data_IF_417539489876
#
_entry.id   IF_417539489876
#
_cell.length_a   1.000
_cell.length_b   1.000
_cell.length_c   1.000
_cell.angle_alpha   90.00
_cell.angle_beta   90.00
_cell.angle_gamma   90.00
#
_symmetry.space_group_name_H-M   'P 1'
#
loop_
_entity.id
_entity.type
_entity.pdbx_description
1 polymer ?
#
# COMPACT_ATOMS: atom_id res chain seq x y z
N UNK A 1 -19.30 -11.48 -10.47
CA UNK A 1 -18.47 -10.81 -8.87
C UNK A 1 -17.24 -11.01 -9.21
N UNK A 2 -17.08 -9.31 -9.10
CA UNK A 2 -15.85 -8.84 -9.23
C UNK A 2 -14.70 -9.29 -8.20
N UNK A 3 -14.67 -9.91 -7.08
CA UNK A 3 -13.90 -10.68 -6.09
C UNK A 3 -14.15 -11.76 -5.68
N UNK A 4 -14.70 -12.68 -6.54
CA UNK A 4 -14.89 -14.06 -6.79
C UNK A 4 -13.52 -14.74 -6.40
N UNK A 5 -12.63 -14.61 -6.83
CA UNK A 5 -11.56 -14.80 -7.70
C UNK A 5 -10.71 -14.97 -6.23
N UNK A 6 -10.47 -13.37 -5.53
CA UNK A 6 -9.77 -13.02 -4.18
C UNK A 6 -10.57 -14.30 -3.45
N UNK A 7 -11.71 -14.12 -3.14
CA UNK A 7 -12.58 -14.66 -2.19
C UNK A 7 -12.28 -16.12 -2.23
N UNK A 8 -12.24 -16.72 -2.69
CA UNK A 8 -12.15 -18.42 -3.30
C UNK A 8 -10.73 -18.52 -2.75
N UNK A 9 -9.69 -17.83 -3.31
CA UNK A 9 -8.00 -18.12 -2.81
C UNK A 9 -8.31 -17.86 -1.29
N UNK A 10 -8.48 -17.06 -0.63
CA UNK A 10 -8.75 -16.58 1.07
C UNK A 10 -9.28 -17.82 1.78
N UNK A 11 -10.51 -18.55 0.90
CA UNK A 11 -11.30 -19.42 1.84
C UNK A 11 -10.42 -20.79 1.50
N UNK A 12 -9.45 -21.16 0.05
CA UNK A 12 -9.15 -21.82 -0.10
C UNK A 12 -7.44 -22.44 1.03
N UNK A 13 -6.82 -20.88 1.18
CA UNK A 13 -6.09 -20.65 2.04
C UNK A 13 -6.08 -21.00 3.65
N UNK A 14 -7.62 -20.74 3.87
CA UNK A 14 -8.25 -20.98 5.29
C UNK A 14 -8.33 -22.31 5.39
N UNK A 15 -9.27 -23.15 4.73
CA UNK A 15 -8.71 -24.57 4.78
C UNK A 15 -7.82 -25.49 4.42
N UNK A 16 -6.82 -25.06 3.44
CA UNK A 16 -5.52 -25.44 4.15
C UNK A 16 -5.00 -25.42 4.81
N UNK A 17 -4.57 -24.58 5.88
CA UNK A 17 -4.32 -24.28 6.83
C UNK A 17 -5.23 -24.87 8.17
N UNK A 18 -6.08 -24.85 7.67
CA UNK A 18 -6.89 -25.63 8.66
C UNK A 18 -6.63 -27.30 9.09
N UNK A 19 -6.84 -27.77 7.31
CA UNK A 19 -5.94 -29.38 7.08
C UNK A 19 -4.65 -29.80 7.38
N UNK A 20 -3.87 -29.10 7.01
CA UNK A 20 -2.25 -28.97 7.94
C UNK A 20 -2.26 -28.82 9.04
N UNK A 21 -2.50 -28.10 9.79
CA UNK A 21 -2.46 -28.06 11.08
C UNK A 21 -3.14 -29.34 12.29
N UNK A 22 -4.52 -29.81 11.38
CA UNK A 22 -5.03 -30.98 12.22
C UNK A 22 -4.01 -32.21 11.84
N UNK A 23 -3.89 -32.23 10.48
CA UNK A 23 -3.00 -33.49 10.28
C UNK A 23 -1.40 -33.30 11.34
N UNK A 24 -0.73 -31.85 11.68
CA UNK A 24 0.53 -32.27 12.54
C UNK A 24 -0.45 -32.38 14.20
N UNK A 25 -1.22 -32.19 14.22
CA UNK A 25 -1.48 -32.48 15.86
C UNK A 25 -2.20 -34.02 15.43
N UNK A 26 -3.08 -35.00 14.46
CA UNK A 26 -2.67 -36.12 14.44
C UNK A 26 -1.29 -37.03 14.32
N UNK A 27 -0.41 -36.76 13.43
CA UNK A 27 1.02 -36.99 13.33
C UNK A 27 2.30 -36.32 14.83
N UNK A 28 1.57 -35.83 15.50
CA UNK A 28 3.07 -35.65 16.48
C UNK A 28 2.65 -34.78 17.53
N UNK A 29 1.61 -35.63 18.11
CA UNK A 29 0.24 -34.83 19.60
C UNK A 29 1.30 -34.17 20.69
N UNK A 30 2.44 -35.25 20.84
CA UNK A 30 3.27 -34.92 22.06
C UNK A 30 4.32 -34.17 21.98
N UNK A 31 4.72 -34.02 20.79
CA UNK A 31 5.80 -32.42 20.54
C UNK A 31 5.01 -31.42 20.21
N UNK A 32 3.92 -31.27 20.52
CA UNK A 32 3.21 -30.13 19.99
C UNK A 32 2.50 -29.98 21.06
N UNK A 33 2.39 -30.62 22.20
CA UNK A 33 2.00 -30.19 23.41
C UNK A 33 2.25 -29.10 24.45
N UNK A 34 2.51 -27.89 23.83
CA UNK A 34 3.40 -26.56 24.72
C UNK A 34 2.32 -25.69 23.81
N UNK A 35 2.55 -24.29 25.17
CA UNK A 35 1.94 -23.34 24.58
C UNK A 35 2.72 -22.48 24.71
N UNK A 36 2.48 -21.29 23.16
CA UNK A 36 3.21 -20.20 22.75
C UNK A 36 3.62 -19.28 23.25
N UNK A 37 2.19 -18.48 23.92
CA UNK A 37 2.03 -17.34 24.49
C UNK A 37 0.84 -17.61 25.95
N UNK A 38 1.23 -16.89 27.30
CA UNK A 38 0.14 -17.22 28.48
C UNK A 38 -0.84 -16.46 27.87
N UNK A 39 -1.05 -15.54 26.99
CA UNK A 39 -2.33 -14.78 26.31
C UNK A 39 -3.35 -15.58 25.64
N UNK A 40 -2.93 -17.03 25.17
CA UNK A 40 -3.97 -17.11 24.59
C UNK A 40 -4.42 -18.47 24.96
N UNK A 41 -5.50 -19.02 25.56
CA UNK A 41 -5.88 -20.04 26.74
C UNK A 41 -5.89 -21.63 25.50
N UNK A 42 -4.94 -21.92 25.54
CA UNK A 42 -4.29 -23.18 25.26
C UNK A 42 -3.14 -24.03 25.07
N UNK A 43 -3.52 -24.85 25.46
CA UNK A 43 -2.24 -25.63 25.62
C UNK A 43 -1.53 -26.71 24.61
N UNK A 44 -1.88 -26.48 23.48
CA UNK A 44 -1.12 -26.72 21.88
C UNK A 44 -1.12 -25.64 20.91
N UNK A 45 0.07 -25.56 20.73
CA UNK A 45 0.88 -24.31 19.93
C UNK A 45 0.04 -24.63 18.75
N UNK A 46 -0.55 -25.48 18.63
CA UNK A 46 -1.35 -26.29 16.63
C UNK A 46 -2.58 -25.16 16.65
N UNK A 47 -2.99 -24.96 17.77
CA UNK A 47 -4.89 -23.93 18.04
C UNK A 47 -4.41 -22.46 18.19
N UNK A 48 -3.22 -22.30 19.09
CA UNK A 48 -2.98 -20.84 18.85
C UNK A 48 -2.31 -20.35 17.48
N UNK A 49 -1.23 -21.16 16.97
CA UNK A 49 -1.52 -20.94 15.39
C UNK A 49 -2.38 -21.11 14.41
N UNK A 50 -3.37 -22.01 15.06
CA UNK A 50 -4.25 -21.18 14.04
C UNK A 50 -5.26 -20.56 14.24
N UNK A 51 -5.31 -20.16 15.53
CA UNK A 51 -6.13 -18.62 15.79
C UNK A 51 -5.44 -17.85 15.19
N UNK A 52 -3.93 -17.16 15.49
CA UNK A 52 -3.14 -16.40 14.90
C UNK A 52 -3.23 -16.49 13.25
N UNK A 53 -3.15 -17.09 12.40
CA UNK A 53 -3.45 -17.48 11.13
C UNK A 53 -4.67 -17.30 10.87
N UNK A 54 -5.54 -17.37 11.10
CA UNK A 54 -6.88 -17.73 10.56
C UNK A 54 -7.79 -16.71 10.83
N UNK A 55 -7.70 -15.95 11.91
CA UNK A 55 -8.15 -14.99 12.73
C UNK A 55 -7.57 -13.94 13.13
N UNK A 56 -6.66 -13.50 13.77
CA UNK A 56 -5.76 -12.71 14.32
C UNK A 56 -5.18 -11.72 13.33
N UNK A 57 -4.87 -12.48 12.61
CA UNK A 57 -3.86 -11.51 11.58
C UNK A 57 -4.46 -11.24 10.32
N UNK A 58 -5.80 -11.67 9.50
CA UNK A 58 -6.73 -11.35 9.07
C UNK A 58 -7.44 -9.83 9.63
N UNK A 59 -7.96 -10.01 11.17
CA UNK A 59 -8.96 -9.30 11.51
C UNK A 59 -7.99 -7.86 12.10
N UNK A 60 -6.79 -8.32 12.57
CA UNK A 60 -5.30 -7.36 12.95
C UNK A 60 -5.56 -6.42 11.62
N UNK A 61 -5.38 -6.76 10.33
CA UNK A 61 -5.08 -6.13 9.09
C UNK A 61 -6.21 -5.27 8.70
N UNK A 62 -7.53 -5.61 8.93
CA UNK A 62 -9.19 -4.63 8.80
C UNK A 62 -8.79 -3.89 9.73
N UNK A 63 -8.18 -3.60 11.08
CA UNK A 63 -8.36 -3.00 12.32
C UNK A 63 -7.70 -1.88 11.66
N UNK A 64 -5.98 -2.33 11.63
CA UNK A 64 -4.88 -1.50 10.66
C UNK A 64 -5.87 -0.68 9.36
N UNK A 65 -6.03 -1.22 8.60
CA UNK A 65 -6.57 -0.78 7.38
C UNK A 65 -7.58 0.30 8.02
N UNK A 66 -8.81 0.17 8.70
CA UNK A 66 -9.52 0.98 8.87
C UNK A 66 -8.83 2.54 10.03
N UNK A 67 -8.60 2.41 11.19
CA UNK A 67 -8.02 3.27 12.06
C UNK A 67 -6.56 3.92 11.13
N UNK A 68 -6.03 3.41 10.40
CA UNK A 68 -4.81 4.17 9.33
C UNK A 68 -5.62 5.06 8.27
N UNK A 69 -6.43 4.59 7.25
CA UNK A 69 -7.05 5.48 6.85
C UNK A 69 -7.66 6.47 7.20
N UNK A 70 -8.70 6.75 8.22
CA UNK A 70 -9.15 7.50 8.77
C UNK A 70 -8.36 8.55 9.50
N UNK A 71 -7.75 7.84 10.42
CA UNK A 71 -6.62 8.61 11.23
C UNK A 71 -5.83 9.21 10.60
N UNK A 72 -4.79 8.73 10.10
CA UNK A 72 -3.32 8.90 9.58
C UNK A 72 -3.55 9.60 8.07
N UNK A 73 -4.49 9.31 7.33
CA UNK A 73 -4.83 10.11 6.00
C UNK A 73 -4.90 11.90 6.17
N UNK A 74 -5.79 12.20 6.97
CA UNK A 74 -5.48 13.42 7.39
C UNK A 74 -4.59 13.95 7.94
N UNK A 75 -4.17 13.40 8.92
CA UNK A 75 -2.68 14.02 9.72
C UNK A 75 -1.37 14.17 8.37
N UNK A 76 -1.35 13.18 7.76
CA UNK A 76 -0.33 12.88 6.54
C UNK A 76 -0.14 14.15 5.61
N UNK A 77 -1.55 14.10 5.27
CA UNK A 77 -1.58 15.40 4.28
C UNK A 77 -1.88 16.53 4.92
N UNK A 78 -1.60 16.61 6.13
CA UNK A 78 -1.57 18.10 7.29
C UNK A 78 -0.16 18.06 7.05
N UNK A 79 0.70 17.16 7.63
CA UNK A 79 2.52 17.31 7.18
C UNK A 79 2.66 17.50 6.31
N UNK A 80 2.23 16.83 5.81
CA UNK A 80 2.50 17.27 3.95
C UNK A 80 2.60 18.68 3.45
N UNK A 81 1.12 19.39 3.80
CA UNK A 81 1.05 20.83 3.67
C UNK A 81 1.43 22.19 3.93
N UNK A 82 2.02 21.51 5.30
CA UNK A 82 2.77 21.98 6.35
C UNK A 82 4.20 22.24 6.02
N UNK A 83 4.79 21.23 5.34
CA UNK A 83 5.82 21.32 5.80
C UNK A 83 5.97 21.95 4.12
N UNK A 84 5.31 21.02 3.53
CA UNK A 84 5.99 21.87 1.96
C UNK A 84 4.84 23.19 1.21
N UNK A 85 4.02 23.29 2.15
CA UNK A 85 2.78 24.09 1.44
C UNK A 85 3.15 25.45 0.62
N UNK A 86 3.65 26.27 1.01
CA UNK A 86 4.56 27.57 0.87
C UNK A 86 5.21 27.52 -0.46
N UNK A 87 5.43 26.05 -1.26
CA UNK A 87 6.70 26.15 -2.49
C UNK A 87 5.91 25.39 -3.47
N UNK A 88 4.65 25.08 -2.99
CA UNK A 88 3.77 23.85 -3.98
C UNK A 88 2.00 24.39 -4.25
N UNK A 89 1.54 24.33 -5.19
CA UNK A 89 0.24 24.38 -5.39
C UNK A 89 -0.48 22.62 -5.33
N UNK A 90 -1.85 22.98 -4.68
CA UNK A 90 -2.27 21.86 -4.65
C UNK A 90 -3.25 21.84 -5.22
N UNK A 91 -4.39 20.60 -5.49
CA UNK A 91 -5.88 20.82 -6.25
C UNK A 91 -5.98 19.13 -6.38
N UNK A 92 -7.51 19.19 -6.79
CA UNK A 92 -7.65 17.71 -6.14
C UNK A 92 -8.05 17.31 -8.31
N UNK A 93 -7.61 15.82 -8.77
CA UNK A 93 -7.31 15.57 -9.35
C UNK A 93 -8.70 14.46 -10.16
N UNK A 94 -9.80 14.82 -10.58
CA UNK A 94 -10.91 13.80 -11.16
C UNK A 94 -10.18 12.61 -11.61
N UNK A 95 -9.90 11.62 -11.13
CA UNK A 95 -9.72 10.23 -11.31
C UNK A 95 -10.16 9.59 -12.54
N UNK A 96 -9.71 9.09 -13.27
CA UNK A 96 -10.74 8.53 -14.18
C UNK A 96 -10.33 7.25 -13.38
N UNK A 97 -11.15 6.06 -13.67
CA UNK A 97 -11.13 4.52 -13.08
C UNK A 97 -10.05 3.82 -13.35
N UNK A 98 -9.13 3.85 -12.63
CA UNK A 98 -7.94 3.06 -12.13
C UNK A 98 -8.25 1.77 -12.99
N UNK A 99 -6.73 1.57 -13.73
CA UNK A 99 -6.41 0.27 -14.20
C UNK A 99 -6.58 -0.76 -12.47
N UNK A 100 -7.28 -1.83 -12.96
CA UNK A 100 -7.14 -2.72 -11.54
C UNK A 100 -5.55 -3.37 -11.63
N UNK A 101 -5.07 -2.62 -10.62
CA UNK A 101 -3.45 -3.54 -9.88
C UNK A 101 -4.04 -4.90 -9.21
N UNK A 102 -3.51 -5.61 -9.37
CA UNK A 102 -3.59 -7.18 -9.08
C UNK A 102 -3.57 -6.96 -7.30
N UNK A 103 -4.72 -7.67 -6.63
CA UNK A 103 -5.01 -7.43 -5.38
C UNK A 103 -3.31 -8.01 -4.70
N UNK A 104 -2.73 -8.81 -4.76
CA UNK A 104 -1.59 -9.31 -4.93
C UNK A 104 -0.55 -8.79 -4.57
N UNK A 105 -0.12 -7.93 -5.60
CA UNK A 105 0.94 -6.90 -5.79
C UNK A 105 0.60 -5.39 -4.91
N UNK A 106 -0.72 -5.53 -4.40
CA UNK A 106 -0.48 -3.95 -3.42
C UNK A 106 -0.18 -4.78 -2.02
N UNK A 107 -0.80 -6.05 -1.82
CA UNK A 107 -0.26 -6.52 -0.28
C UNK A 107 1.01 -6.75 -0.17
N UNK A 108 1.91 -6.67 -1.31
CA UNK A 108 3.53 -7.58 -1.12
C UNK A 108 4.21 -6.32 -0.10
N UNK A 109 4.15 -4.96 -0.13
CA UNK A 109 4.56 -4.12 0.69
C UNK A 109 4.44 -3.93 1.87
N UNK A 110 3.34 -4.31 2.31
CA UNK A 110 2.60 -4.09 3.75
C UNK A 110 3.12 -5.53 4.50
N UNK A 111 2.98 -6.18 3.61
CA UNK A 111 3.50 -7.77 4.64
C UNK A 111 5.26 -7.70 4.33
N UNK A 112 5.77 -6.69 3.49
CA UNK A 112 7.40 -6.99 3.69
C UNK A 112 7.76 -5.87 5.03
N UNK A 113 6.72 -4.99 5.54
CA UNK A 113 6.75 -3.81 6.07
C UNK A 113 6.34 -4.40 7.50
N UNK A 114 5.30 -5.22 7.77
CA UNK A 114 5.35 -6.02 9.06
C UNK A 114 6.28 -7.25 9.48
N UNK A 115 6.81 -7.72 8.39
CA UNK A 115 7.86 -8.73 8.37
C UNK A 115 9.21 -8.25 9.37
N UNK A 116 9.91 -6.84 8.81
CA UNK A 116 10.63 -5.69 8.88
C UNK A 116 10.21 -5.26 10.35
N UNK A 117 8.95 -4.94 10.98
CA UNK A 117 8.78 -4.60 11.90
C UNK A 117 8.99 -5.96 12.83
N UNK A 118 8.40 -6.68 12.91
CA UNK A 118 8.36 -8.13 14.08
C UNK A 118 9.75 -8.35 13.81
N UNK A 119 10.54 -8.18 13.04
CA UNK A 119 12.23 -9.30 12.61
C UNK A 119 12.85 -7.89 14.06
N UNK A 120 12.35 -6.75 13.54
CA UNK A 120 13.03 -5.82 14.36
C UNK A 120 12.89 -5.79 15.61
N UNK A 121 11.33 -6.07 16.34
CA UNK A 121 11.11 -6.21 17.47
C UNK A 121 11.78 -7.20 18.25
N UNK A 122 11.97 -8.54 18.03
CA UNK A 122 13.02 -9.47 17.96
C UNK A 122 14.11 -9.24 18.49
N UNK A 123 14.73 -8.57 17.41
CA UNK A 123 16.44 -8.19 17.82
C UNK A 123 16.56 -7.12 18.72
N UNK A 124 15.71 -6.30 18.75
CA UNK A 124 15.75 -5.07 20.18
C UNK A 124 15.13 -5.27 20.92
N UNK A 125 14.60 -5.91 21.31
CA UNK A 125 13.81 -6.55 22.69
C UNK A 125 13.18 -7.71 23.00
N UNK A 126 14.76 -8.45 22.75
CA UNK A 126 14.69 -10.10 23.09
C UNK A 126 14.26 -10.12 24.69
N UNK A 127 15.13 -9.48 25.27
CA UNK A 127 14.31 -9.54 27.00
C UNK A 127 12.89 -9.45 27.66
N UNK A 128 12.17 -8.31 26.93
CA UNK A 128 10.96 -7.85 26.95
C UNK A 128 10.12 -9.25 26.17
N UNK A 129 10.16 -9.58 24.84
CA UNK A 129 10.01 -10.45 24.46
C UNK A 129 9.75 -11.72 25.55
N UNK A 130 10.55 -12.17 25.81
CA UNK A 130 11.10 -13.25 26.34
C UNK A 130 10.62 -13.67 27.76
N UNK A 131 10.72 -12.30 28.52
CA UNK A 131 9.77 -12.00 29.82
C UNK A 131 8.07 -11.94 29.97
N UNK A 132 7.63 -11.15 28.83
CA UNK A 132 6.46 -10.58 28.66
C UNK A 132 5.44 -11.91 27.74
N UNK A 133 5.84 -12.41 26.82
CA UNK A 133 5.44 -12.32 25.34
C UNK A 133 5.20 -14.13 25.27
N UNK A 134 6.48 -14.73 25.49
CA UNK A 134 6.45 -16.18 25.42
C UNK A 134 6.60 -16.80 26.36
N UNK A 135 6.08 -17.93 26.25
CA UNK A 135 5.99 -18.89 27.37
C UNK A 135 6.75 -19.22 28.26
N UNK A 136 7.66 -19.58 29.39
CA UNK A 136 8.30 -20.38 30.24
C UNK A 136 9.01 -22.19 29.15
N UNK A 137 7.60 -22.38 28.38
CA UNK A 137 7.92 -23.55 28.18
C UNK A 137 8.75 -23.28 26.55
N UNK A 138 8.90 -22.17 26.06
CA UNK A 138 9.76 -22.23 24.65
C UNK A 138 11.37 -21.39 25.28
N UNK A 139 11.51 -21.89 26.74
CA UNK A 139 13.16 -21.74 27.10
C UNK A 139 14.06 -22.67 27.38
N UNK A 140 13.38 -24.16 26.75
CA UNK A 140 14.25 -25.57 26.38
C UNK A 140 14.76 -25.18 25.07
N UNK A 141 14.32 -24.07 24.29
CA UNK A 141 15.06 -24.32 22.68
C UNK A 141 16.25 -23.00 22.72
N UNK A 142 16.50 -22.69 24.22
CA UNK A 142 17.77 -21.67 24.04
C UNK A 142 19.00 -22.45 24.00
N UNK A 143 19.02 -23.76 24.14
CA UNK A 143 20.17 -24.51 24.26
C UNK A 143 21.16 -24.94 23.03
N UNK A 144 20.39 -25.25 22.07
CA UNK A 144 20.90 -25.61 20.55
C UNK A 144 20.94 -24.36 19.73
N UNK A 145 21.20 -24.04 18.39
CA UNK A 145 21.39 -23.33 17.37
C UNK A 145 20.11 -22.91 16.91
N UNK A 146 19.87 -24.82 16.60
CA UNK A 146 18.24 -24.61 15.76
C UNK A 146 16.98 -24.95 16.39
N UNK A 147 17.14 -24.71 18.05
CA UNK A 147 16.40 -24.25 18.89
C UNK A 147 16.36 -22.91 19.08
N UNK A 148 16.96 -22.35 18.89
CA UNK A 148 17.15 -20.53 18.86
C UNK A 148 16.32 -20.04 17.71
N UNK A 149 16.70 -20.78 16.60
CA UNK A 149 16.05 -20.46 14.94
C UNK A 149 14.44 -20.31 14.71
N UNK A 150 14.15 -21.75 15.36
CA UNK A 150 12.92 -22.16 15.44
C UNK A 150 12.15 -21.31 17.10
N UNK A 151 12.93 -21.04 18.02
CA UNK A 151 11.79 -19.86 18.86
C UNK A 151 11.73 -18.52 18.10
N UNK A 152 12.73 -18.20 16.96
CA UNK A 152 12.69 -16.88 16.57
C UNK A 152 11.54 -17.10 15.36
N UNK A 153 11.29 -17.83 14.92
CA UNK A 153 10.68 -18.35 14.10
C UNK A 153 8.82 -18.31 14.46
N UNK A 154 8.87 -19.06 15.82
CA UNK A 154 7.59 -18.98 16.31
C UNK A 154 7.27 -17.64 16.85
N UNK A 155 8.14 -16.53 17.76
CA UNK A 155 8.11 -15.18 17.94
C UNK A 155 7.29 -14.74 17.01
N UNK A 156 8.12 -14.89 15.45
CA UNK A 156 7.57 -13.89 14.68
C UNK A 156 6.25 -14.58 14.55
N UNK A 157 5.83 -15.23 14.15
CA UNK A 157 4.37 -15.74 13.68
C UNK A 157 3.25 -15.18 14.70
N UNK A 158 4.13 -14.87 16.42
CA UNK A 158 3.37 -14.55 17.31
C UNK A 158 3.24 -13.22 17.50
N UNK A 159 3.84 -12.61 16.64
CA UNK A 159 4.25 -10.97 16.13
C UNK A 159 3.26 -10.51 15.50
N UNK A 160 3.12 -11.57 14.41
CA UNK A 160 2.89 -11.02 13.06
C UNK A 160 1.72 -10.15 13.45
N UNK A 161 0.04 -10.60 13.76
CA UNK A 161 -1.39 -9.68 14.15
C UNK A 161 -0.59 -8.30 14.35
N UNK A 162 0.11 -8.07 15.48
CA UNK A 162 0.55 -6.52 15.76
C UNK A 162 1.19 -6.11 14.61
N UNK A 163 2.53 -6.49 14.07
CA UNK A 163 3.00 -5.69 13.17
C UNK A 163 2.56 -5.44 12.27
N UNK A 164 1.77 -6.29 11.83
CA UNK A 164 0.68 -5.78 10.58
C UNK A 164 -0.27 -5.37 10.13
N UNK A 165 -0.96 -5.11 11.52
CA UNK A 165 -1.47 -3.95 11.94
C UNK A 165 -1.16 -2.71 11.93
N UNK A 166 -0.03 -2.79 12.64
CA UNK A 166 0.74 -0.92 12.08
C UNK A 166 1.14 -1.29 10.80
N UNK A 167 1.58 -2.14 10.06
CA UNK A 167 1.98 -2.30 8.31
C UNK A 167 0.64 -1.38 7.67
N UNK A 168 -0.85 -1.94 7.90
CA UNK A 168 -1.97 -2.07 7.50
C UNK A 168 -1.85 -0.23 7.49
N UNK A 169 -2.46 0.25 9.11
CA UNK A 169 -2.09 1.62 9.36
C UNK A 169 -1.36 2.03 8.84
N UNK A 170 -0.01 2.53 8.67
CA UNK A 170 0.72 3.48 7.88
C UNK A 170 0.33 3.04 6.14
N UNK A 171 -0.05 1.92 5.44
CA UNK A 171 -0.25 2.13 4.11
C UNK A 171 -2.04 2.05 3.97
N UNK A 172 -2.72 1.92 4.66
CA UNK A 172 -4.04 2.63 4.61
C UNK A 172 -4.46 4.08 4.57
N UNK A 173 -3.47 4.56 5.48
CA UNK A 173 -3.28 6.31 5.25
C UNK A 173 -2.81 6.47 3.62
N UNK A 174 -2.08 5.98 2.94
CA UNK A 174 -1.31 6.11 2.06
C UNK A 174 -2.44 5.97 0.67
N UNK A 175 -3.36 4.57 0.91
CA UNK A 175 -3.89 4.63 -0.01
C UNK A 175 -5.45 5.18 -0.21
N UNK A 176 -5.84 5.98 0.79
CA UNK A 176 -7.03 7.15 1.33
C UNK A 176 -7.11 8.31 0.40
N UNK A 177 -5.07 8.54 0.67
CA UNK A 177 -4.28 9.78 -0.45
C UNK A 177 -4.72 9.81 -1.37
N UNK A 178 -4.33 8.68 -1.91
CA UNK A 178 -4.20 8.18 -3.10
C UNK A 178 -5.42 8.07 -3.92
N UNK A 179 -6.59 7.61 -3.47
CA UNK A 179 -8.15 7.39 -3.28
C UNK A 179 -8.19 9.00 -3.89
N UNK A 180 -8.27 9.71 -3.13
CA UNK A 180 -8.92 10.73 -3.26
C UNK A 180 -8.28 11.93 -3.69
N UNK A 181 -7.43 11.27 -5.00
CA UNK A 181 -6.58 12.10 -5.91
C UNK A 181 -6.06 13.57 -5.85
N UNK A 182 -5.89 13.55 -4.82
CA UNK A 182 -4.96 15.01 -4.18
C UNK A 182 -3.16 15.21 -5.06
N UNK A 183 -3.20 15.97 -5.62
CA UNK A 183 -2.17 16.21 -6.21
C UNK A 183 -1.49 17.44 -5.98
N UNK A 184 -0.48 17.51 -5.93
CA UNK A 184 0.49 19.14 -5.74
C UNK A 184 1.21 18.98 -6.99
N UNK A 185 1.69 20.39 -7.27
CA UNK A 185 2.48 20.65 -8.22
C UNK A 185 3.82 22.09 -7.67
N UNK A 186 5.05 21.70 -8.53
CA UNK A 186 6.11 22.96 -8.14
C UNK A 186 6.08 24.29 -8.97
N UNK A 187 4.62 24.24 -9.62
CA UNK A 187 4.69 25.44 -10.39
C UNK A 187 5.17 26.81 -10.03
N UNK A 188 4.84 27.01 -8.76
CA UNK A 188 5.35 28.58 -7.84
C UNK A 188 7.12 28.37 -7.63
N UNK A 189 7.51 27.47 -7.43
CA UNK A 189 8.82 26.97 -7.49
C UNK A 189 9.62 27.35 -8.92
N UNK A 190 9.20 26.37 -9.68
CA UNK A 190 9.26 26.51 -10.96
C UNK A 190 9.52 27.66 -12.05
N UNK A 191 8.40 28.83 -11.96
CA UNK A 191 8.53 30.21 -12.83
C UNK A 191 9.86 30.60 -12.61
N UNK A 192 10.82 30.69 -11.67
CA UNK A 192 12.00 31.26 -12.26
C UNK A 192 12.83 30.66 -11.64
N UNK A 193 12.63 29.08 -11.62
CA UNK A 193 14.36 27.91 -11.97
C UNK A 193 14.16 27.43 -12.78
N UNK A 194 15.42 26.71 -13.66
CA UNK A 194 15.24 25.71 -14.72
C UNK A 194 14.58 24.26 -14.30
N UNK A 195 14.53 23.89 -13.41
CA UNK A 195 13.77 22.79 -12.71
C UNK A 195 12.42 22.06 -13.47
N UNK A 196 12.24 21.23 -13.85
CA UNK A 196 11.09 20.89 -14.44
C UNK A 196 9.98 21.08 -13.63
N UNK A 197 8.89 21.43 -14.65
CA UNK A 197 7.56 21.32 -14.09
C UNK A 197 6.95 19.51 -13.50
N UNK A 198 6.60 19.26 -12.42
CA UNK A 198 6.37 17.77 -11.94
C UNK A 198 4.97 18.18 -11.04
N UNK A 199 3.77 17.23 -11.52
CA UNK A 199 2.62 17.17 -11.14
C UNK A 199 2.72 15.66 -10.40
N UNK A 200 2.38 15.58 -8.85
CA UNK A 200 2.65 14.12 -8.16
C UNK A 200 1.65 14.02 -7.39
N UNK A 201 0.90 12.98 -7.26
CA UNK A 201 -0.05 12.99 -6.14
C UNK A 201 0.20 12.83 -4.68
N UNK A 202 -0.54 13.20 -3.73
CA UNK A 202 0.54 13.12 -1.92
C UNK A 202 0.61 11.72 -1.73
N UNK A 203 -0.76 10.82 -1.95
CA UNK A 203 -0.27 9.52 -1.73
C UNK A 203 0.29 8.92 -2.09
N UNK A 204 0.76 9.32 -4.01
CA UNK A 204 1.87 8.70 -4.32
C UNK A 204 3.57 9.12 -4.32
N UNK A 205 3.76 10.20 -3.24
CA UNK A 205 4.70 10.71 -2.59
C UNK A 205 5.31 9.79 -1.41
N UNK A 206 4.03 9.46 -0.90
CA UNK A 206 4.20 9.14 0.27
C UNK A 206 4.27 7.27 0.13
N UNK A 207 3.53 6.89 -0.47
CA UNK A 207 3.74 6.07 -1.40
C UNK A 207 4.62 4.95 -1.72
N UNK A 208 5.90 6.09 -2.20
CA UNK A 208 7.19 5.94 -3.09
C UNK A 208 8.40 5.56 -1.60
N UNK A 209 7.90 6.78 -0.76
CA UNK A 209 8.67 6.29 0.42
C UNK A 209 8.47 5.28 1.26
N UNK A 210 6.99 4.94 1.44
CA UNK A 210 6.88 3.48 2.20
C UNK A 210 7.70 2.11 1.34
N UNK A 211 7.25 2.52 0.28
CA UNK A 211 7.95 1.32 -0.53
C UNK A 211 9.60 1.28 -0.41
N UNK A 212 10.01 2.43 -0.71
CA UNK A 212 11.84 2.30 -0.52
C UNK A 212 12.24 2.11 0.98
N UNK A 213 11.28 2.52 1.79
CA UNK A 213 11.39 1.81 3.72
C UNK A 213 11.16 0.15 3.30
N UNK A 214 9.73 0.17 3.50
CA UNK A 214 9.91 -1.33 3.37
C UNK A 214 10.58 -2.68 2.53
N UNK A 215 10.92 -1.92 0.99
CA UNK A 215 11.67 -3.05 0.06
C UNK A 215 13.33 -3.09 0.78
N UNK A 216 14.12 -1.77 1.19
CA UNK A 216 15.68 -2.08 1.67
C UNK A 216 15.31 -2.48 2.91
N UNK A 217 14.40 -2.15 4.09
CA UNK A 217 14.38 -2.56 4.86
C UNK A 217 14.29 -4.23 5.28
N UNK A 218 13.40 -4.92 4.57
CA UNK A 218 13.47 -6.42 4.64
C UNK A 218 14.36 -7.42 3.30
N UNK A 219 15.39 -6.28 2.31
CA UNK A 219 16.26 -6.87 2.00
C UNK A 219 17.15 -7.19 3.21
N UNK A 220 17.41 -6.13 4.33
CA UNK A 220 18.47 -6.28 5.25
C UNK A 220 18.41 -7.31 6.22
N UNK A 221 16.73 -7.13 6.51
CA UNK A 221 15.90 -8.59 7.31
C UNK A 221 16.33 -9.74 6.64
N UNK A 222 16.18 -9.89 5.28
CA UNK A 222 15.44 -11.51 4.59
C UNK A 222 17.34 -11.63 4.66
N UNK A 223 18.16 -10.93 4.23
CA UNK A 223 19.83 -11.01 4.10
C UNK A 223 20.61 -11.85 5.56
N UNK A 224 19.85 -10.90 6.96
CA UNK A 224 20.31 -11.21 7.98
C UNK A 224 19.77 -12.48 8.23
N UNK A 225 18.45 -13.13 7.90
CA UNK A 225 18.03 -13.93 8.19
C UNK A 225 19.04 -15.41 7.62
N UNK A 226 18.89 -14.66 6.33
CA UNK A 226 19.60 -15.93 5.65
C UNK A 226 21.04 -16.39 6.32
N UNK A 227 22.14 -15.36 6.43
CA UNK A 227 22.83 -15.14 7.31
C UNK A 227 23.01 -16.20 8.17
N UNK A 228 22.05 -16.06 9.44
CA UNK A 228 22.18 -16.41 10.15
C UNK A 228 21.50 -18.41 9.89
N UNK A 229 20.66 -18.51 9.25
CA UNK A 229 19.80 -19.41 8.80
C UNK A 229 21.09 -20.91 7.77
N UNK A 230 21.59 -20.41 7.21
CA UNK A 230 23.29 -20.93 6.35
C UNK A 230 24.31 -21.16 7.60
N UNK A 231 24.94 -20.08 8.17
CA UNK A 231 25.93 -20.49 9.16
C UNK A 231 24.99 -21.48 9.99
N UNK A 232 24.12 -21.92 10.07
CA UNK A 232 23.13 -22.90 11.07
C UNK A 232 23.15 -24.16 10.44
N UNK A 233 22.90 -23.33 9.10
CA UNK A 233 22.64 -25.53 8.09
C UNK A 233 24.11 -26.25 8.38
N UNK A 234 25.17 -25.25 7.96
CA UNK A 234 26.67 -25.73 7.67
C UNK A 234 27.10 -25.89 8.95
N UNK A 235 26.89 -25.61 10.40
CA UNK A 235 27.13 -26.18 11.42
C UNK A 235 26.34 -27.54 12.01
N UNK A 236 24.86 -27.70 11.41
CA UNK A 236 24.08 -29.02 12.19
C UNK A 236 23.08 -29.59 10.54
N UNK A 237 24.24 -29.84 9.36
CA UNK A 237 23.55 -30.69 8.39
C UNK A 237 22.52 -31.57 8.91
N UNK A 238 21.47 -31.65 8.39
CA UNK A 238 20.50 -33.21 8.74
C UNK A 238 19.60 -32.46 10.09
N UNK A 239 19.79 -31.75 11.09
CA UNK A 239 18.53 -30.97 11.53
C UNK A 239 17.25 -30.59 11.19
N UNK A 240 16.10 -31.65 11.88
CA UNK A 240 14.63 -31.26 10.84
C UNK A 240 14.13 -29.95 11.22
N UNK A 241 14.91 -29.60 12.76
CA UNK A 241 14.47 -28.23 13.07
C UNK A 241 14.45 -27.10 12.42
N UNK A 242 15.60 -27.22 11.88
CA UNK A 242 16.57 -25.79 10.61
C UNK A 242 15.22 -26.27 9.72
N UNK A 243 15.20 -27.60 8.98
CA UNK A 243 14.52 -27.21 7.72
C UNK A 243 12.79 -27.20 8.03
N UNK A 244 11.98 -27.31 9.22
CA UNK A 244 11.04 -26.70 10.15
C UNK A 244 11.03 -25.34 10.54
N UNK A 245 12.22 -24.39 10.17
CA UNK A 245 12.10 -23.17 10.69
C UNK A 245 12.60 -22.16 9.34
N UNK A 246 13.57 -22.95 8.40
CA UNK A 246 13.30 -22.40 7.13
C UNK A 246 11.91 -22.75 6.29
N UNK A 247 11.13 -23.12 5.84
CA UNK A 247 9.49 -23.55 5.68
C UNK A 247 8.84 -23.01 6.54
N UNK A 248 9.03 -22.24 7.86
CA UNK A 248 7.67 -21.75 8.68
C UNK A 248 8.21 -20.13 7.96
N UNK A 249 9.24 -19.54 7.94
CA UNK A 249 9.66 -18.71 7.31
C UNK A 249 8.95 -18.44 6.04
N UNK A 250 9.55 -19.15 4.69
CA UNK A 250 9.23 -18.95 3.41
C UNK A 250 7.39 -18.89 3.82
N UNK A 251 6.78 -20.11 4.28
CA UNK A 251 5.22 -20.08 4.17
C UNK A 251 4.44 -19.18 4.63
N UNK A 252 5.40 -18.25 6.33
CA UNK A 252 5.25 -17.34 6.57
C UNK A 252 4.81 -16.11 5.78
N UNK A 253 5.85 -15.57 4.55
CA UNK A 253 5.42 -14.96 3.47
C UNK A 253 4.31 -14.68 3.12
N UNK A 254 4.33 -16.24 2.56
CA UNK A 254 2.97 -16.71 1.74
C UNK A 254 1.59 -15.82 2.37
N UNK A 255 1.63 -16.72 3.67
CA UNK A 255 0.20 -17.05 4.65
C UNK A 255 0.17 -15.41 4.80
N UNK A 256 0.94 -14.31 5.17
CA UNK A 256 0.65 -12.83 5.03
C UNK A 256 0.20 -11.86 3.82
N UNK A 257 0.61 -12.70 3.13
CA UNK A 257 0.22 -12.36 1.55
C UNK A 257 -1.12 -12.64 1.67
N UNK A 258 -1.88 -13.77 1.45
CA UNK A 258 -2.68 -14.11 1.48
C UNK A 258 -3.96 -14.09 2.85
N UNK A 259 -3.41 -13.92 3.85
CA UNK A 259 -4.09 -13.01 4.98
C UNK A 259 -4.62 -11.28 4.94
N UNK A 260 -3.63 -10.86 3.90
CA UNK A 260 -4.30 -9.40 3.02
C UNK A 260 -5.46 -9.33 2.59
N UNK A 261 -6.20 -10.39 2.12
CA UNK A 261 -6.95 -10.33 1.31
C UNK A 261 -8.07 -9.58 1.85
N UNK A 262 -8.51 -9.78 2.76
CA UNK A 262 -9.75 -9.40 3.53
C UNK A 262 -9.58 -8.08 3.83
N UNK A 263 -8.74 -7.46 4.14
CA UNK A 263 -8.38 -6.34 4.06
C UNK A 263 -8.36 -5.20 3.25
N UNK A 264 -7.98 -5.93 1.99
CA UNK A 264 -7.99 -5.06 0.05
C UNK A 264 -9.03 -5.18 -0.47
N UNK A 265 -9.91 -6.35 -0.33
CA UNK A 265 -11.21 -6.14 -0.56
C UNK A 265 -12.19 -5.05 0.02
N UNK A 266 -11.78 -4.83 1.08
CA UNK A 266 -12.81 -3.74 1.98
C UNK A 266 -12.01 -2.70 1.58
N UNK A 267 -11.03 -2.32 1.00
CA UNK A 267 -10.10 -0.93 0.66
C UNK A 267 -10.61 -0.68 -0.82
N UNK A 268 -11.20 -2.22 -1.51
CA UNK A 268 -12.01 -1.32 -2.70
C UNK A 268 -13.15 -1.30 -2.94
N UNK A 269 -14.14 -1.43 -1.48
CA UNK A 269 -15.37 -1.42 -1.30
C UNK A 269 -15.48 0.21 -0.52
N UNK A 270 -14.03 0.36 0.58
CA UNK A 270 -14.37 1.96 0.84
C UNK A 270 -13.80 2.51 -0.36
N UNK A 271 -13.37 2.77 -1.02
CA UNK A 271 -12.35 3.59 -2.15
C UNK A 271 -13.09 4.37 -2.17
N UNK A 272 -14.91 5.02 -2.49
CA UNK A 272 -15.26 5.90 -2.33
C UNK A 272 -15.53 6.84 -1.06
N UNK A 273 -16.16 5.87 -0.49
CA UNK A 273 -16.14 6.61 1.06
C UNK A 273 -14.44 7.23 1.70
N UNK A 274 -13.78 6.83 1.61
CA UNK A 274 -12.17 6.79 1.86
C UNK A 274 -11.94 8.31 1.10
N UNK A 275 -11.97 8.50 -0.53
CA UNK A 275 -11.79 9.44 -1.21
C UNK A 275 -12.51 10.79 -0.64
N UNK A 276 -13.81 10.43 -0.14
CA UNK A 276 -14.47 11.48 -0.18
C UNK A 276 -14.38 11.81 1.45
N UNK A 277 -14.12 11.43 2.29
CA UNK A 277 -13.32 11.44 3.79
C UNK A 277 -12.40 12.10 3.45
N UNK A 278 -10.75 12.06 2.90
CA UNK A 278 -9.81 12.91 2.74
C UNK A 278 -10.01 14.15 1.97
N UNK A 279 -10.99 14.00 1.19
CA UNK A 279 -11.53 15.30 0.28
C UNK A 279 -12.06 16.36 1.35
N UNK A 280 -13.02 15.55 2.35
CA UNK A 280 -13.24 16.63 2.98
C UNK A 280 -12.48 17.52 3.84
N UNK A 281 -11.47 17.09 4.57
CA UNK A 281 -10.40 17.49 5.30
C UNK A 281 -9.19 18.33 3.90
N UNK A 282 -9.54 17.83 2.84
CA UNK A 282 -8.21 18.83 2.02
C UNK A 282 -9.28 19.81 1.85
N UNK A 283 -10.48 20.14 1.51
CA UNK A 283 -11.55 21.13 1.60
C UNK A 283 -10.79 21.87 2.95
N UNK A 284 -10.98 21.53 4.10
CA UNK A 284 -10.70 22.48 5.28
C UNK A 284 -9.54 23.09 5.40
N UNK A 285 -8.51 22.48 4.52
CA UNK A 285 -7.03 22.75 4.60
C UNK A 285 -6.78 23.81 3.20
N UNK A 286 -8.42 24.40 2.32
CA UNK A 286 -8.19 25.64 1.43
C UNK A 286 -7.49 24.70 0.45
N UNK A 287 -7.92 23.53 0.03
CA UNK A 287 -7.35 22.86 -0.94
C UNK A 287 -8.75 22.36 -2.17
N UNK A 288 -9.45 23.58 -2.80
CA UNK A 288 -10.68 23.21 -3.50
C UNK A 288 -10.11 23.65 -5.02
N UNK A 289 -9.10 23.33 -5.93
CA UNK A 289 -8.61 23.56 -7.50
C UNK A 289 -8.96 22.10 -7.80
N UNK A 290 -10.21 21.97 -8.83
CA UNK A 290 -10.15 20.63 -9.20
C UNK A 290 -9.19 21.06 -10.76
N UNK A 291 -8.45 19.98 -10.90
CA UNK A 291 -7.29 19.92 -12.20
C UNK A 291 -7.75 18.70 -12.93
N UNK A 292 -8.04 18.61 -14.21
CA UNK A 292 -7.60 17.81 -15.37
C UNK A 292 -6.51 17.78 -15.56
N UNK A 293 -6.01 16.27 -15.56
CA UNK A 293 -4.91 15.80 -16.15
C UNK A 293 -5.15 15.28 -16.90
N UNK A 294 -4.86 15.74 -18.62
CA UNK A 294 -4.91 14.93 -19.87
C UNK A 294 -3.62 14.91 -20.22
N UNK A 295 -2.78 13.53 -20.90
CA UNK A 295 -1.79 13.30 -20.90
C UNK A 295 -2.02 12.70 -22.48
N UNK A 296 -2.64 13.74 -23.68
CA UNK A 296 -2.19 13.12 -24.77
C UNK A 296 -1.19 13.49 -24.90
N UNK A 297 -0.16 12.33 -25.58
CA UNK A 297 0.55 11.95 -26.16
C UNK A 297 0.61 12.89 -27.31
N UNK A 298 0.43 14.16 -27.62
CA UNK A 298 0.44 15.04 -28.72
C UNK A 298 0.00 16.39 -28.88
N UNK A 299 0.66 17.22 -28.82
CA UNK A 299 0.35 18.77 -28.66
C UNK A 299 -0.20 19.45 -28.08
N UNK A 300 0.44 20.66 -27.36
CA UNK A 300 0.06 21.57 -26.69
C UNK A 300 -1.04 21.56 -25.24
N UNK A 301 0.05 21.73 -24.16
CA UNK A 301 -0.93 21.68 -22.96
C UNK A 301 -0.97 23.14 -22.75
N UNK A 302 -2.39 23.60 -23.61
CA UNK A 302 -3.27 25.00 -22.86
C UNK A 302 -3.99 24.34 -21.82
N UNK A 303 -3.89 25.29 -20.78
CA UNK A 303 -4.60 25.19 -19.75
C UNK A 303 -5.91 25.89 -19.53
N UNK A 304 -6.70 25.77 -20.52
CA UNK A 304 -7.91 26.61 -20.69
C UNK A 304 -8.93 26.66 -19.95
N UNK A 305 -9.39 27.88 -19.05
CA UNK A 305 -10.31 27.94 -18.18
C UNK A 305 -11.40 27.96 -18.25
N UNK A 306 -11.59 26.17 -17.46
CA UNK A 306 -13.42 25.87 -18.18
C UNK A 306 -14.76 26.92 -17.58
N UNK A 307 -14.13 28.35 -17.34
CA UNK A 307 -15.03 29.02 -16.78
C UNK A 307 -15.87 30.08 -17.86
N UNK A 308 -14.85 30.51 -19.10
CA UNK A 308 -14.91 31.57 -20.13
C UNK A 308 -16.09 30.59 -21.38
N UNK A 309 -16.11 29.69 -21.48
CA UNK A 309 -16.86 28.84 -22.43
C UNK A 309 -17.74 28.60 -22.37
N UNK A 310 -18.76 28.63 -21.02
CA UNK A 310 -20.35 28.77 -20.42
C UNK A 310 -20.26 30.09 -20.73
N UNK A 311 -19.87 30.83 -20.45
CA UNK A 311 -20.15 32.57 -20.46
C UNK A 311 -20.42 33.09 -21.91
N UNK A 312 -19.75 32.28 -22.85
CA UNK A 312 -19.62 32.88 -24.10
C UNK A 312 -20.44 32.26 -25.50
N UNK A 313 -21.36 31.07 -24.79
CA UNK A 313 -22.40 30.55 -25.27
C UNK A 313 -23.72 30.82 -24.65
N UNK A 314 -23.45 31.64 -23.69
CA UNK A 314 -24.59 32.12 -23.25
C UNK A 314 -25.50 33.63 -23.43
N UNK A 315 -24.64 34.20 -24.51
CA UNK A 315 -24.83 35.74 -24.57
C UNK A 315 -24.22 36.11 -26.25
N UNK A 316 -24.71 35.34 -26.97
CA UNK A 316 -25.61 35.43 -28.53
C UNK A 316 -26.99 35.00 -28.83
N UNK A 317 -28.08 35.75 -28.80
CA UNK A 317 -29.33 35.70 -28.87
C UNK A 317 -28.99 35.97 -30.46
N UNK A 318 -29.66 35.23 -31.90
CA UNK A 318 -30.09 35.10 -33.09
C UNK A 318 -30.68 36.39 -33.11
N UNK A 319 -30.16 37.82 -34.02
CA UNK A 319 -31.17 38.93 -34.60
C UNK A 319 -31.26 39.05 -35.85
N UNK A 320 -32.19 38.87 -36.78
CA UNK A 320 -32.27 38.82 -37.93
C UNK A 320 -32.07 40.15 -38.86
N UNK A 321 -31.72 39.87 -40.37
CA UNK A 321 -31.98 40.62 -41.20
C UNK A 321 -31.86 42.28 -41.56
N UNK A 322 -31.20 42.40 -42.83
CA UNK A 322 -31.73 43.72 -43.74
C UNK A 322 -30.20 44.60 -44.24
N UNK A 323 -30.40 44.44 -45.86
CA UNK A 323 -30.56 45.21 -46.80
C UNK A 323 -29.17 45.94 -47.08
N UNK A 324 -28.42 46.06 -48.20
CA UNK A 324 -28.26 46.89 -49.22
C UNK A 324 -26.46 46.88 -49.78
N UNK A 325 -26.35 47.08 -51.36
CA UNK A 325 -25.83 47.15 -51.99
C UNK A 325 -24.07 47.64 -52.52
N UNK A 326 -23.86 47.00 -53.45
CA UNK A 326 -23.03 46.93 -54.45
C UNK A 326 -21.86 47.67 -55.14
N UNK A 327 -21.10 47.67 -55.47
CA UNK A 327 -19.91 48.28 -56.20
C UNK A 327 -18.85 47.38 -56.67
N UNK A 328 -18.81 46.17 -57.51
CA UNK A 328 -17.97 46.71 -58.66
C UNK A 328 -16.73 47.34 -58.77
N UNK A 329 -15.17 46.86 -59.06
CA UNK A 329 -14.39 47.41 -60.06
C UNK A 329 -13.22 46.24 -59.78
N UNK A 330 -12.76 45.47 -61.11
CA UNK A 330 -12.61 45.77 -62.14
C UNK A 330 -10.69 45.33 -62.55
N UNK A 331 -10.52 43.95 -62.89
CA UNK A 331 -9.41 44.35 -63.75
C UNK A 331 -8.19 43.81 -62.93
N UNK A 332 -7.46 42.88 -64.14
CA UNK A 332 -5.98 42.33 -64.45
C UNK A 332 -5.38 42.38 -63.70
N UNK A 333 -4.03 41.55 -63.83
CA UNK A 333 -3.52 40.72 -64.86
C UNK A 333 -2.95 40.22 -64.52
N UNK A 334 -1.68 39.17 -65.23
CA UNK A 334 -0.26 37.97 -65.34
C UNK A 334 0.48 37.91 -64.53
N UNK A 335 0.80 36.64 -64.54
CA UNK A 335 1.92 36.19 -64.49
C UNK A 335 3.13 36.61 -64.27
N UNK A 336 3.78 35.47 -63.84
CA UNK A 336 5.43 35.67 -63.92
C UNK A 336 5.59 34.39 -62.87
N UNK A 337 5.86 33.22 -63.43
CA UNK A 337 6.91 32.30 -63.22
C UNK A 337 8.18 32.52 -62.03
N UNK A 338 8.46 31.38 -62.02
CA UNK A 338 9.56 30.69 -61.85
C UNK A 338 11.07 31.15 -60.68
N UNK A 339 11.90 29.75 -59.99
CA UNK A 339 12.96 29.74 -59.93
C UNK A 339 13.86 29.70 -59.07
N UNK A 340 13.80 29.02 -58.45
CA UNK A 340 15.34 28.69 -57.79
C UNK A 340 15.85 29.73 -57.01
N UNK A 341 16.43 28.82 -55.79
CA UNK A 341 17.44 29.31 -55.08
C UNK A 341 17.19 28.15 -53.54
#
# INVERSE_FOLDING_TARGET
MKYFKAIFLFLLYEICIIIIFYALIMFFPKILDFNLSPFIPSDYIVYEQMFLCNFLIPFSGIIGYLLGGYVLAPTFLYFHKKIFGSKLTYGIQKKPEVKDISILSKSFFPVMLAINIASTIIISSEGIINDLILSPALNGFKSTTSGLALRKALTLLLLFPTAFAISMFVFSSVWFLKNSGIVYSNKKKVENLSEPWVIRSVGGWYHTILKGYGGVGVIITFTSFLFSSIASIIGSFGDITLWLTVILWFTGIFLLILATIPSLILNELLRKKSASYVMRYAHKMKINQFVNMDFSLGEDIKFKNVKEEILEKTQKPNGKDGLISNNEEKEKSDDIQSQNR
#
